data_IF_849950128560
#
_entry.id   IF_849950128560
#
_cell.length_a   1.000
_cell.length_b   1.000
_cell.length_c   1.000
_cell.angle_alpha   90.00
_cell.angle_beta   90.00
_cell.angle_gamma   90.00
#
_symmetry.space_group_name_H-M   'P 1'
#
loop_
_entity.id
_entity.type
_entity.pdbx_description
1 polymer ?
#
# COMPACT_ATOMS: atom_id res chain seq x y z
N UNK A 1 -2.85 13.36 1.07
CA UNK A 1 -3.05 12.89 0.05
C UNK A 1 -3.49 11.79 0.32
N UNK A 2 -5.09 11.54 -0.27
CA UNK A 2 -5.97 10.56 -0.82
C UNK A 2 -5.39 9.43 -1.19
N UNK A 3 -4.71 8.07 -1.41
CA UNK A 3 -4.46 7.40 -2.17
C UNK A 3 -5.29 7.21 -3.12
N UNK A 4 -5.31 6.93 -4.05
CA UNK A 4 -6.15 6.63 -5.66
C UNK A 4 -6.28 4.82 -5.07
N UNK A 5 -7.23 4.51 -6.13
CA UNK A 5 -7.24 3.16 -5.76
C UNK A 5 -5.60 2.59 -6.82
N UNK A 6 -5.49 3.31 -7.86
CA UNK A 6 -4.34 2.60 -8.43
C UNK A 6 -2.78 3.33 -7.57
N UNK A 7 -3.08 4.02 -6.75
CA UNK A 7 -1.80 3.94 -5.98
C UNK A 7 -1.66 2.95 -4.60
N UNK A 8 -2.69 2.60 -4.32
CA UNK A 8 -2.84 1.22 -2.93
C UNK A 8 -2.81 0.30 -3.99
N UNK A 9 -2.60 -0.36 -5.15
CA UNK A 9 -2.25 -1.08 -6.02
C UNK A 9 -0.91 -1.29 -6.30
N UNK A 10 -0.56 -0.12 -6.91
CA UNK A 10 1.08 0.38 -7.07
C UNK A 10 1.79 -0.30 -5.66
N UNK A 11 1.39 0.31 -4.39
CA UNK A 11 2.04 0.19 -3.17
C UNK A 11 2.12 -1.10 -3.09
N UNK A 12 1.07 -1.84 -3.05
CA UNK A 12 0.91 -3.44 -2.89
C UNK A 12 1.77 -3.97 -3.79
N UNK A 13 2.23 -3.99 -4.75
CA UNK A 13 3.46 -4.32 -6.07
C UNK A 13 4.21 -4.42 -5.70
N UNK A 14 4.65 -2.90 -5.27
CA UNK A 14 5.72 -2.89 -4.46
C UNK A 14 6.33 -3.21 -3.54
N UNK A 15 5.11 -3.55 -2.51
CA UNK A 15 6.24 -4.42 -1.41
C UNK A 15 6.05 -6.03 -1.95
N UNK A 16 5.40 -6.56 -2.58
CA UNK A 16 5.46 -7.63 -2.95
C UNK A 16 7.12 -8.37 -3.89
N UNK A 17 7.61 -6.89 -4.56
CA UNK A 17 8.95 -7.03 -4.98
C UNK A 17 9.63 -6.98 -4.50
N UNK A 18 9.57 -6.38 -2.85
CA UNK A 18 10.79 -6.18 -1.75
C UNK A 18 11.03 -4.81 -1.66
N UNK A 19 10.21 -3.92 -2.06
CA UNK A 19 10.70 -2.67 -1.74
C UNK A 19 10.69 -2.67 -0.25
N UNK A 20 11.54 -1.79 0.51
CA UNK A 20 11.41 -0.95 1.71
C UNK A 20 10.06 -0.38 2.10
N UNK A 21 9.73 -0.37 3.21
CA UNK A 21 8.53 0.73 3.59
C UNK A 21 9.15 2.07 3.56
N UNK A 22 10.29 2.33 4.22
CA UNK A 22 10.69 3.70 4.30
C UNK A 22 10.73 4.37 2.92
N UNK A 23 10.67 3.71 1.74
CA UNK A 23 11.03 4.08 0.25
C UNK A 23 9.67 4.46 0.05
N UNK A 24 8.78 3.48 0.46
CA UNK A 24 7.66 3.57 -0.16
C UNK A 24 6.88 4.75 0.29
N UNK A 25 6.88 4.87 1.79
CA UNK A 25 6.18 5.98 2.69
C UNK A 25 7.08 7.33 2.48
N UNK A 26 7.97 7.47 2.10
CA UNK A 26 8.59 8.52 1.40
C UNK A 26 8.02 9.12 0.07
N UNK A 27 7.96 8.17 -0.97
CA UNK A 27 7.50 8.07 -2.10
C UNK A 27 6.23 8.65 -2.57
N UNK A 28 5.21 8.00 -1.69
CA UNK A 28 3.90 9.05 -1.20
C UNK A 28 3.39 9.34 -0.28
N UNK A 29 4.42 10.08 0.87
CA UNK A 29 4.21 10.87 1.77
C UNK A 29 2.83 10.26 2.61
N UNK A 30 3.04 9.01 2.65
CA UNK A 30 2.03 8.02 3.74
C UNK A 30 2.93 7.53 5.05
N UNK A 31 2.22 7.68 5.83
CA UNK A 31 2.91 7.39 7.30
C UNK A 31 3.11 5.60 6.74
N UNK A 32 4.40 4.91 7.37
CA UNK A 32 4.55 3.18 7.01
C UNK A 32 3.29 2.51 8.07
N UNK A 33 2.66 3.06 9.25
CA UNK A 33 1.67 1.92 9.89
C UNK A 33 0.55 1.96 8.92
N UNK A 34 0.16 3.49 8.04
CA UNK A 34 -0.77 3.45 7.30
C UNK A 34 -0.87 1.87 6.13
N UNK A 35 0.50 2.21 5.77
CA UNK A 35 0.84 1.22 4.54
C UNK A 35 0.81 -0.30 4.91
N UNK A 36 1.28 -0.65 5.67
CA UNK A 36 1.54 -2.02 6.51
C UNK A 36 0.15 -2.61 6.97
N UNK A 37 -0.84 -1.71 7.39
CA UNK A 37 -2.07 -1.81 7.45
C UNK A 37 -3.01 -1.83 6.16
N UNK A 38 -2.62 -1.60 5.01
CA UNK A 38 -3.40 -1.07 4.12
C UNK A 38 -3.05 -2.85 3.35
N UNK A 39 -1.01 -3.32 3.48
CA UNK A 39 -1.23 -4.36 2.94
C UNK A 39 -1.45 -5.08 3.64
N UNK A 40 -1.69 -5.78 4.81
CA UNK A 40 -2.30 -6.66 5.56
C UNK A 40 -3.53 -6.75 5.21
N UNK A 41 -4.62 -5.52 5.27
CA UNK A 41 -6.03 -6.21 4.37
C UNK A 41 -6.32 -6.64 3.01
N UNK A 42 -5.08 -6.03 2.25
CA UNK A 42 -5.43 -6.92 1.06
C UNK A 42 -4.64 -7.97 1.09
N UNK A 43 -3.79 -8.69 1.58
CA UNK A 43 -3.16 -10.09 1.96
C UNK A 43 -4.47 -11.03 2.66
N UNK A 44 -5.65 -10.28 3.33
CA UNK A 44 -6.44 -11.29 4.21
C UNK A 44 -7.87 -11.65 3.14
N UNK A 45 -8.29 -10.44 2.60
CA UNK A 45 -9.26 -10.20 2.23
C UNK A 45 -9.09 -9.76 0.41
N UNK A 46 -7.72 -10.61 -0.34
CA UNK A 46 -7.80 -9.54 -1.24
C UNK A 46 -7.80 -7.63 -2.06
N UNK A 47 -7.42 -8.12 -3.15
CA UNK A 47 -6.89 -6.45 -3.10
C UNK A 47 -8.33 -5.64 -3.45
N UNK A 48 -9.41 -6.47 -3.84
CA UNK A 48 -10.57 -5.52 -3.90
C UNK A 48 -11.08 -5.01 -2.97
N UNK A 49 -10.69 -5.04 -1.27
CA UNK A 49 -10.91 -4.68 -0.40
C UNK A 49 -10.57 -3.04 0.01
N UNK A 50 -9.32 -2.75 -0.96
CA UNK A 50 -9.43 -1.38 -1.08
C UNK A 50 -9.86 -0.39 -2.33
N UNK A 51 -10.73 -0.77 -2.92
CA UNK A 51 -11.04 -0.26 -3.80
C UNK A 51 -12.77 0.77 -3.86
N UNK A 52 -12.91 0.74 -2.10
CA UNK A 52 -13.90 1.41 -1.74
C UNK A 52 -13.41 3.13 -1.53
#
# INVERSE_FOLDING_TARGET
>A
MKLSYEDKLTIYHLKKQGMTWTKIGKLYDVNISNIKYMVRLMDRYGVEIVKK
#
